data_IF_133576066483
#
_entry.id   IF_133576066483
#
_cell.length_a   1.000
_cell.length_b   1.000
_cell.length_c   1.000
_cell.angle_alpha   90.00
_cell.angle_beta   90.00
_cell.angle_gamma   90.00
#
_symmetry.space_group_name_H-M   'P 1'
#
loop_
_entity.id
_entity.type
_entity.pdbx_description
1 polymer ?
#
# COMPACT_ATOMS: atom_id res chain seq x y z
N UNK A 1 4.17 20.65 -75.59
CA UNK A 1 5.72 20.80 -74.25
C UNK A 1 5.36 21.52 -73.36
N UNK A 2 4.63 21.22 -72.28
CA UNK A 2 4.73 21.22 -71.34
C UNK A 2 3.82 21.95 -70.24
N UNK A 3 2.93 21.52 -69.08
CA UNK A 3 3.12 20.87 -67.68
C UNK A 3 2.05 22.43 -67.29
N UNK A 4 1.01 22.39 -66.79
CA UNK A 4 0.78 21.61 -65.24
C UNK A 4 0.66 22.38 -64.11
N UNK A 5 -0.07 23.29 -63.38
CA UNK A 5 -0.40 22.81 -62.14
C UNK A 5 0.27 23.11 -60.62
N UNK A 6 -0.46 24.14 -60.66
CA UNK A 6 -0.65 24.53 -58.85
C UNK A 6 0.19 24.48 -57.67
N UNK A 7 0.12 25.16 -56.99
CA UNK A 7 0.30 25.12 -55.39
C UNK A 7 1.98 26.09 -55.07
N UNK A 8 1.80 27.09 -54.20
CA UNK A 8 2.54 27.97 -53.56
C UNK A 8 2.13 27.21 -52.36
N UNK A 9 2.82 26.62 -51.51
CA UNK A 9 2.60 25.91 -50.01
C UNK A 9 3.02 26.92 -49.13
N UNK A 10 2.11 27.15 -48.12
CA UNK A 10 2.94 27.99 -46.93
C UNK A 10 3.96 27.38 -46.52
N UNK A 11 5.19 27.35 -45.47
CA UNK A 11 6.45 27.11 -45.65
C UNK A 11 5.86 26.59 -43.97
N UNK A 12 5.22 25.03 -43.89
CA UNK A 12 5.17 24.53 -42.40
C UNK A 12 5.75 24.69 -41.61
N UNK A 13 6.13 25.23 -40.23
CA UNK A 13 6.75 24.77 -38.92
C UNK A 13 6.75 23.31 -38.83
N UNK A 14 7.49 22.93 -39.13
CA UNK A 14 7.38 21.38 -38.66
C UNK A 14 7.48 21.29 -37.08
N UNK A 15 6.17 20.81 -36.60
CA UNK A 15 6.00 20.40 -35.50
C UNK A 15 7.18 19.28 -34.72
N UNK A 16 8.05 19.34 -34.52
CA UNK A 16 9.05 18.40 -33.62
C UNK A 16 8.03 17.44 -33.21
N UNK A 17 8.89 16.40 -33.19
CA UNK A 17 7.61 15.27 -32.07
C UNK A 17 7.79 15.26 -31.05
N UNK A 18 6.61 15.37 -30.00
CA UNK A 18 6.55 15.51 -28.89
C UNK A 18 6.62 14.56 -28.33
N UNK A 19 7.93 14.49 -27.27
CA UNK A 19 8.82 14.02 -26.51
C UNK A 19 7.57 12.56 -25.91
N UNK A 20 7.69 11.40 -26.15
CA UNK A 20 6.97 10.26 -26.11
C UNK A 20 6.37 10.04 -24.40
N UNK A 21 6.23 10.94 -23.80
CA UNK A 21 5.43 11.02 -22.59
C UNK A 21 4.08 11.11 -22.81
N UNK A 22 3.45 9.60 -22.01
CA UNK A 22 1.94 9.70 -21.94
C UNK A 22 1.48 10.49 -20.91
N UNK A 23 -0.37 10.80 -21.47
CA UNK A 23 -0.81 11.84 -20.99
C UNK A 23 -1.00 11.74 -19.65
N UNK A 24 -0.94 13.04 -18.77
CA UNK A 24 -0.70 12.61 -17.46
C UNK A 24 -2.06 12.10 -16.74
N UNK A 25 -3.26 12.42 -17.40
CA UNK A 25 -4.83 11.22 -17.43
C UNK A 25 -4.24 9.67 -17.61
N UNK A 26 -3.49 9.76 -18.70
CA UNK A 26 -3.32 8.13 -18.39
C UNK A 26 -2.05 7.74 -17.62
N UNK A 27 -0.96 8.48 -17.13
CA UNK A 27 -0.04 7.96 -15.66
C UNK A 27 -0.92 8.05 -14.31
N UNK A 28 -1.89 8.50 -14.23
CA UNK A 28 -3.00 8.76 -13.07
C UNK A 28 -3.76 7.09 -13.08
N UNK A 29 -4.52 7.53 -13.70
CA UNK A 29 -5.08 5.99 -13.84
C UNK A 29 -4.27 4.67 -13.69
N UNK A 30 -2.73 4.24 -14.38
CA UNK A 30 -1.52 3.73 -14.44
C UNK A 30 -1.79 3.34 -12.91
N UNK A 31 -1.18 4.51 -12.37
CA UNK A 31 -1.22 4.35 -10.56
C UNK A 31 -2.68 3.89 -10.28
N UNK A 32 -3.11 4.39 -10.64
CA UNK A 32 -4.55 3.82 -9.73
C UNK A 32 -4.83 2.13 -9.63
N UNK A 33 -4.39 1.44 -11.48
CA UNK A 33 -4.34 0.29 -11.53
C UNK A 33 -3.05 -0.50 -10.41
N UNK A 34 -2.11 -0.07 -10.44
CA UNK A 34 -1.13 -0.70 -9.88
C UNK A 34 -1.40 -0.58 -8.14
N UNK A 35 -1.83 0.48 -7.79
CA UNK A 35 -2.39 0.52 -5.84
C UNK A 35 -3.66 -0.30 -6.01
N UNK A 36 -4.72 -0.79 -7.25
CA UNK A 36 -6.07 -1.50 -6.83
C UNK A 36 -5.24 -2.84 -7.03
N UNK A 37 -4.23 -3.29 -7.85
CA UNK A 37 -3.85 -4.07 -7.89
C UNK A 37 -2.79 -4.83 -6.88
N UNK A 38 -2.57 -4.19 -6.16
CA UNK A 38 -1.22 -4.51 -4.86
C UNK A 38 -2.35 -4.51 -4.14
N UNK A 39 -3.51 -4.25 -3.98
CA UNK A 39 -4.10 -4.34 -2.81
C UNK A 39 -5.01 -5.63 -2.41
N UNK A 40 -5.99 -5.74 -3.89
CA UNK A 40 -6.03 -6.85 -3.89
C UNK A 40 -5.42 -8.79 -4.10
N UNK A 41 -3.90 -8.20 -4.56
CA UNK A 41 -2.73 -9.04 -4.07
C UNK A 41 -2.78 -9.28 -2.55
N UNK A 42 -2.72 -8.07 -1.64
CA UNK A 42 -2.76 -8.26 -0.32
C UNK A 42 -3.82 -9.57 0.14
N UNK A 43 -4.91 -8.87 -0.07
CA UNK A 43 -6.36 -9.41 0.39
C UNK A 43 -6.08 -10.73 0.08
N UNK A 44 -6.04 -11.37 -1.35
CA UNK A 44 -6.31 -12.86 -1.73
C UNK A 44 -4.81 -13.68 -1.45
N UNK A 45 -4.10 -12.76 -0.65
CA UNK A 45 -2.89 -14.13 -0.12
C UNK A 45 -3.48 -15.11 0.76
N UNK A 46 -2.55 -16.03 0.61
CA UNK A 46 -2.94 -16.92 1.72
C UNK A 46 -1.18 -18.15 2.03
N UNK A 47 -1.50 -18.42 3.07
CA UNK A 47 -1.60 -17.91 4.17
C UNK A 47 -1.25 -16.83 5.14
N UNK A 48 -2.16 -16.23 5.45
CA UNK A 48 -1.94 -14.68 5.90
C UNK A 48 -2.39 -14.55 7.71
N UNK A 49 -1.39 -14.98 8.66
CA UNK A 49 -1.58 -15.06 10.10
C UNK A 49 -2.80 -14.31 10.85
N UNK A 50 -3.76 -13.95 11.17
CA UNK A 50 -5.20 -13.96 11.75
C UNK A 50 -5.81 -12.84 10.74
N UNK A 51 -5.49 -12.55 9.63
CA UNK A 51 -5.88 -11.86 8.65
C UNK A 51 -6.71 -12.46 7.99
N UNK A 52 -7.81 -11.76 7.28
CA UNK A 52 -8.86 -12.03 6.11
C UNK A 52 -8.58 -12.53 5.01
N UNK A 53 -8.93 -13.77 4.49
CA UNK A 53 -8.18 -14.46 3.12
C UNK A 53 -9.19 -15.06 2.25
N UNK A 54 -9.01 -15.43 1.28
CA UNK A 54 -10.44 -16.06 0.40
C UNK A 54 -10.63 -17.26 1.26
N UNK A 55 -9.81 -17.83 2.34
CA UNK A 55 -10.35 -19.15 2.83
C UNK A 55 -10.82 -18.53 4.17
N UNK A 56 -11.06 -17.89 4.85
CA UNK A 56 -11.63 -17.62 5.92
C UNK A 56 -11.49 -16.17 6.84
N UNK A 57 -12.24 -15.57 7.31
CA UNK A 57 -12.40 -14.50 8.20
C UNK A 57 -11.28 -14.03 8.77
N UNK A 58 -9.94 -15.06 9.10
CA UNK A 58 -8.83 -15.03 10.13
C UNK A 58 -9.45 -14.86 11.75
N UNK A 59 -8.94 -13.62 12.49
CA UNK A 59 -9.42 -13.20 13.64
C UNK A 59 -10.90 -12.62 13.68
N UNK A 60 -11.01 -12.41 12.64
CA UNK A 60 -12.22 -11.20 12.13
C UNK A 60 -13.89 -11.81 11.95
N UNK A 61 -14.41 -11.19 12.64
CA UNK A 61 -16.02 -11.35 12.90
C UNK A 61 -17.16 -10.57 11.99
N UNK A 62 -16.95 -9.39 11.68
CA UNK A 62 -17.79 -8.48 11.43
C UNK A 62 -16.99 -8.35 9.82
N UNK A 63 -16.01 -9.01 9.24
CA UNK A 63 -15.40 -9.14 7.67
C UNK A 63 -14.96 -10.53 7.27
N UNK A 64 -15.25 -10.68 5.75
CA UNK A 64 -14.99 -11.67 5.20
C UNK A 64 -14.12 -10.96 3.55
N UNK A 65 -13.66 -12.12 3.28
CA UNK A 65 -13.31 -12.01 1.64
C UNK A 65 -14.08 -10.75 1.21
N UNK A 66 -15.14 -11.37 0.45
CA UNK A 66 -16.27 -10.27 0.01
C UNK A 66 -16.74 -8.92 0.11
N UNK A 67 -16.20 -9.08 1.70
CA UNK A 67 -16.37 -7.31 2.16
C UNK A 67 -15.24 -6.61 1.78
N UNK A 68 -14.03 -7.48 1.44
CA UNK A 68 -12.73 -6.57 1.15
C UNK A 68 -13.09 -6.34 -0.37
N UNK A 69 -13.84 -7.32 -1.33
CA UNK A 69 -13.48 -7.18 -2.56
C UNK A 69 -14.81 -6.11 -2.78
N UNK A 70 -15.93 -6.24 -2.05
CA UNK A 70 -17.15 -4.29 -1.94
C UNK A 70 -16.09 -3.19 -2.07
N UNK A 71 -15.06 -3.35 -0.69
CA UNK A 71 -14.16 -2.14 -0.37
C UNK A 71 -12.90 -1.35 -1.52
N UNK A 72 -12.44 -2.94 -2.42
CA UNK A 72 -11.87 -2.49 -3.83
C UNK A 72 -12.71 -1.91 -4.66
N UNK A 73 -13.42 -2.25 -5.01
CA UNK A 73 -14.35 -1.90 -5.73
C UNK A 73 -15.21 -0.08 -5.82
N UNK A 74 -15.50 0.37 -4.57
CA UNK A 74 -15.88 1.47 -3.59
C UNK A 74 -14.38 2.32 -4.24
N UNK A 75 -13.17 1.56 -4.27
CA UNK A 75 -12.29 2.72 -4.05
C UNK A 75 -11.38 2.97 -5.30
N UNK A 76 -11.80 2.60 -6.39
CA UNK A 76 -11.40 2.05 -7.69
C UNK A 76 -11.02 3.23 -8.43
N UNK A 77 -11.78 4.09 -8.12
CA UNK A 77 -11.54 5.50 -8.69
C UNK A 77 -11.00 6.53 -7.68
N UNK A 78 -10.69 6.20 -6.88
CA UNK A 78 -9.72 7.20 -5.91
C UNK A 78 -8.44 6.89 -6.01
N UNK A 79 -7.99 6.03 -6.69
CA UNK A 79 -6.43 6.11 -6.50
C UNK A 79 -5.58 6.69 -7.93
N UNK A 80 -6.47 6.62 -8.76
CA UNK A 80 -6.02 7.85 -9.83
C UNK A 80 -6.64 9.13 -9.57
N UNK A 81 -7.48 9.97 -9.06
CA UNK A 81 -7.85 10.67 -8.11
C UNK A 81 -7.13 11.60 -7.29
N UNK A 82 -6.30 10.70 -6.69
CA UNK A 82 -5.49 11.03 -5.75
C UNK A 82 -4.11 11.25 -6.73
N UNK A 83 -3.81 9.99 -7.22
CA UNK A 83 -2.28 10.91 -8.19
C UNK A 83 -2.23 11.77 -8.70
N UNK A 84 -3.81 12.08 -9.60
CA UNK A 84 -3.76 13.21 -10.49
C UNK A 84 -3.61 14.11 -9.72
N UNK A 85 -4.53 14.17 -8.00
CA UNK A 85 -4.29 15.34 -7.08
C UNK A 85 -2.80 15.32 -6.86
N UNK A 86 -1.96 14.77 -7.02
CA UNK A 86 -0.49 15.10 -6.57
C UNK A 86 0.27 15.50 -8.35
N UNK A 87 0.02 15.30 -9.00
CA UNK A 87 0.21 15.91 -10.36
C UNK A 87 0.45 17.65 -10.50
N UNK A 88 -0.38 18.14 -9.61
CA UNK A 88 -1.07 19.83 -9.20
C UNK A 88 -0.43 19.97 -8.26
N UNK A 89 0.73 18.99 -7.37
CA UNK A 89 1.23 19.66 -6.34
C UNK A 89 0.52 20.52 -5.33
N UNK A 90 -0.47 19.61 -4.66
CA UNK A 90 -0.72 19.99 -3.38
C UNK A 90 -0.43 20.25 -2.11
N UNK A 91 -0.66 21.03 -1.31
CA UNK A 91 -0.58 21.04 -0.24
C UNK A 91 -1.37 19.53 0.74
N UNK A 92 -1.13 19.43 1.72
CA UNK A 92 -1.97 18.00 2.59
C UNK A 92 -3.37 17.45 2.56
N UNK A 93 -3.92 19.09 2.73
CA UNK A 93 -5.32 19.31 3.13
C UNK A 93 -6.46 18.95 1.90
N UNK A 94 -6.28 18.95 0.72
CA UNK A 94 -6.56 18.79 -0.77
C UNK A 94 -6.59 17.37 -0.31
N UNK A 95 -5.58 16.27 -0.30
CA UNK A 95 -5.47 15.38 -0.27
C UNK A 95 -5.79 14.30 1.30
N UNK A 96 -6.15 15.26 1.85
CA UNK A 96 -7.07 14.49 3.22
C UNK A 96 -8.09 14.28 3.01
N UNK A 97 -8.68 15.42 2.08
CA UNK A 97 -10.12 15.18 1.49
C UNK A 97 -11.08 14.67 0.76
N UNK A 98 -9.95 14.06 -0.21
CA UNK A 98 -9.92 12.90 -1.18
C UNK A 98 -9.58 11.67 -0.18
N UNK A 99 -8.90 11.53 0.71
CA UNK A 99 -8.88 10.07 1.75
C UNK A 99 -10.06 9.93 2.53
N UNK A 100 -10.70 11.12 3.43
CA UNK A 100 -11.85 11.05 3.62
C UNK A 100 -13.48 10.65 3.02
N UNK A 101 -13.17 11.01 1.77
CA UNK A 101 -14.30 11.10 0.95
C UNK A 101 -14.09 9.24 0.37
N UNK A 102 -13.14 9.00 0.07
CA UNK A 102 -13.08 7.79 -0.26
C UNK A 102 -13.11 6.82 1.11
N UNK A 103 -12.98 6.89 2.19
CA UNK A 103 -13.11 6.46 3.21
C UNK A 103 -15.08 6.21 3.18
N UNK A 104 -15.48 7.20 3.56
CA UNK A 104 -17.03 7.30 3.45
C UNK A 104 -17.57 6.43 2.54
N UNK A 105 -17.13 6.75 1.13
CA UNK A 105 -17.55 5.28 0.20
C UNK A 105 -17.04 3.68 0.76
N UNK A 106 -15.83 3.48 0.97
CA UNK A 106 -15.62 2.05 1.70
C UNK A 106 -16.91 2.01 2.52
N UNK A 107 -16.76 2.62 3.44
CA UNK A 107 -17.94 2.58 4.60
C UNK A 107 -19.59 2.32 4.63
N UNK A 108 -19.86 3.27 3.28
CA UNK A 108 -20.42 2.96 2.79
C UNK A 108 -21.00 1.80 1.70
N UNK A 109 -19.99 0.86 1.35
CA UNK A 109 -20.20 -0.27 0.66
C UNK A 109 -19.97 -1.41 1.52
N UNK A 110 -19.32 -0.95 2.42
CA UNK A 110 -19.09 -2.38 3.81
C UNK A 110 -20.25 -2.22 4.82
N UNK A 111 -21.16 -1.36 4.38
CA UNK A 111 -21.89 -1.69 5.76
C UNK A 111 -20.98 -1.05 7.40
N UNK A 112 -20.53 0.28 7.11
CA UNK A 112 -19.98 0.57 8.05
C UNK A 112 -18.33 0.16 8.57
N UNK A 113 -18.18 -1.37 7.94
CA UNK A 113 -17.18 -2.64 8.33
C UNK A 113 -15.91 -1.74 7.87
N UNK A 114 -15.04 -1.53 8.93
CA UNK A 114 -13.26 -0.91 8.04
C UNK A 114 -12.64 -2.01 8.00
N UNK A 115 -12.55 -1.68 6.56
CA UNK A 115 -11.33 -2.75 5.62
C UNK A 115 -10.14 -2.09 5.58
N UNK A 116 -10.07 -1.03 4.54
CA UNK A 116 -9.07 -0.40 3.65
C UNK A 116 -8.79 0.74 4.48
N UNK A 117 -9.10 0.88 5.77
CA UNK A 117 -8.95 2.70 6.26
C UNK A 117 -7.42 3.09 5.65
N UNK A 118 -5.98 2.13 6.62
CA UNK A 118 -5.22 1.89 6.48
C UNK A 118 -4.52 2.38 4.92
N UNK A 119 -5.10 1.61 4.29
CA UNK A 119 -4.15 1.29 2.71
C UNK A 119 -5.22 2.79 1.99
N UNK A 120 -6.26 3.35 2.43
CA UNK A 120 -6.43 4.88 1.82
C UNK A 120 -5.86 5.78 2.00
N UNK A 121 -5.02 5.69 3.25
CA UNK A 121 -4.19 6.68 3.78
C UNK A 121 -2.92 6.27 3.33
N UNK A 122 -2.33 4.81 3.49
CA UNK A 122 -0.88 4.58 2.82
C UNK A 122 -1.11 4.83 1.56
N UNK A 123 -1.56 3.57 0.45
CA UNK A 123 -1.64 4.27 -0.78
C UNK A 123 -1.96 5.08 -1.45
N UNK A 124 -2.76 6.07 -0.53
CA UNK A 124 -3.51 7.27 -1.61
C UNK A 124 -2.33 8.51 -1.62
N UNK A 125 -1.22 8.15 -0.22
CA UNK A 125 -0.31 9.20 -0.36
C UNK A 125 1.02 9.11 -1.58
N UNK A 126 0.92 7.56 -1.05
CA UNK A 126 2.34 6.85 -2.21
C UNK A 126 2.00 7.38 -4.06
N UNK A 127 0.07 7.11 -4.24
CA UNK A 127 0.07 7.27 -5.24
C UNK A 127 0.31 8.89 -5.54
N UNK A 128 -0.08 10.09 -4.59
CA UNK A 128 -0.20 11.59 -4.81
C UNK A 128 1.51 11.72 -4.91
N UNK A 129 2.40 11.05 -4.43
CA UNK A 129 3.35 11.22 -4.23
C UNK A 129 4.44 10.71 -5.81
N UNK A 130 3.65 9.78 -6.21
CA UNK A 130 4.05 9.03 -7.75
C UNK A 130 3.22 10.11 -9.09
N UNK A 131 2.34 10.19 -8.59
CA UNK A 131 1.83 11.54 -9.38
C UNK A 131 3.03 12.56 -9.71
N UNK A 132 2.74 13.65 -8.44
CA UNK A 132 3.95 14.76 -8.58
C UNK A 132 4.88 14.45 -9.24
N UNK A 133 5.87 13.34 -8.59
CA UNK A 133 7.09 12.83 -9.42
C UNK A 133 6.85 12.76 -10.74
N UNK A 134 5.73 11.83 -11.41
CA UNK A 134 5.80 12.44 -12.71
C UNK A 134 5.23 12.85 -13.59
N UNK A 135 4.70 14.20 -13.08
CA UNK A 135 4.48 15.12 -13.92
C UNK A 135 5.78 16.37 -13.46
N UNK A 136 6.46 16.12 -12.77
CA UNK A 136 7.92 16.52 -13.09
C UNK A 136 9.29 15.85 -13.37
N UNK A 137 8.63 14.74 -14.78
CA UNK A 137 9.56 13.95 -15.43
C UNK A 137 10.21 13.11 -14.15
N UNK A 138 10.16 12.71 -13.30
CA UNK A 138 10.80 12.53 -12.44
C UNK A 138 10.67 10.91 -12.52
N UNK A 139 11.85 9.82 -12.53
CA UNK A 139 11.38 8.20 -12.13
C UNK A 139 11.27 8.04 -11.17
N UNK A 140 9.91 6.60 -11.41
CA UNK A 140 9.39 6.97 -10.81
C UNK A 140 10.02 5.26 -9.69
N UNK A 141 10.92 5.64 -8.47
CA UNK A 141 11.56 4.73 -7.90
C UNK A 141 10.61 4.45 -6.56
N UNK A 142 11.03 3.41 -5.89
CA UNK A 142 10.47 3.27 -4.55
C UNK A 142 10.50 4.39 -3.55
N UNK A 143 12.18 4.48 -3.74
CA UNK A 143 12.57 5.50 -2.72
C UNK A 143 12.61 6.96 -2.68
N UNK A 144 12.14 7.29 -4.13
CA UNK A 144 11.82 8.70 -4.64
C UNK A 144 10.01 8.75 -4.20
N UNK A 145 9.53 7.55 -4.30
CA UNK A 145 8.07 8.22 -4.28
C UNK A 145 7.78 8.04 -2.57
N UNK A 146 8.54 7.49 -2.01
CA UNK A 146 8.55 7.42 -0.36
C UNK A 146 8.71 8.77 0.23
N UNK A 147 10.00 9.38 -0.28
CA UNK A 147 10.95 10.18 0.03
C UNK A 147 10.10 11.50 -0.40
N UNK A 148 9.66 11.24 -1.86
CA UNK A 148 8.08 12.68 -2.13
C UNK A 148 7.00 12.56 -0.94
N UNK A 149 7.05 11.70 -0.34
CA UNK A 149 5.68 11.66 0.92
C UNK A 149 5.88 12.82 2.23
N UNK A 150 7.20 12.06 2.79
CA UNK A 150 7.88 12.49 4.01
C UNK A 150 8.43 14.30 3.69
N UNK A 151 9.33 14.47 2.28
CA UNK A 151 9.42 15.84 2.71
C UNK A 151 8.26 17.21 1.55
N UNK A 152 7.04 16.31 1.52
CA UNK A 152 6.00 17.21 1.12
C UNK A 152 5.11 17.33 2.02
N UNK A 153 4.70 16.38 2.76
CA UNK A 153 3.73 16.34 3.83
C UNK A 153 4.09 15.52 5.15
N UNK A 154 5.14 15.56 5.00
CA UNK A 154 5.64 14.54 7.10
C UNK A 154 4.93 15.41 7.88
N UNK A 155 5.33 16.75 7.91
CA UNK A 155 4.99 17.23 8.91
C UNK A 155 3.77 17.95 9.13
N UNK A 156 2.67 17.93 7.81
CA UNK A 156 1.71 18.06 8.10
C UNK A 156 0.42 16.96 8.20
N UNK A 157 1.47 15.37 7.97
CA UNK A 157 1.01 14.20 8.49
C UNK A 157 1.14 14.23 10.05
N UNK A 158 2.19 14.80 10.41
CA UNK A 158 2.12 14.62 12.28
C UNK A 158 1.28 15.40 12.44
N UNK A 159 0.74 17.34 12.16
CA UNK A 159 0.45 18.01 12.94
C UNK A 159 -1.15 17.90 13.01
N UNK A 160 -1.66 16.86 11.60
CA UNK A 160 -3.18 16.42 11.54
C UNK A 160 -3.78 15.51 12.52
N UNK A 161 -3.00 15.37 13.48
CA UNK A 161 -3.14 14.71 14.93
C UNK A 161 -3.87 15.33 15.51
N UNK A 162 -5.04 14.96 15.69
CA UNK A 162 -6.33 15.77 16.75
C UNK A 162 -5.97 14.63 17.95
N UNK A 163 -5.69 15.40 18.90
CA UNK A 163 -5.66 14.91 20.48
C UNK A 163 -6.86 13.94 20.86
N UNK A 164 -8.59 14.11 20.25
CA UNK A 164 -9.72 14.75 20.71
C UNK A 164 -10.03 12.99 19.53
N UNK A 165 -9.82 12.58 19.09
CA UNK A 165 -10.04 11.12 17.97
C UNK A 165 -10.05 10.10 18.68
N UNK A 166 -11.62 9.10 18.97
CA UNK A 166 -11.52 7.95 20.03
C UNK A 166 -11.23 6.86 18.72
N UNK A 167 -10.19 6.99 17.98
CA UNK A 167 -9.73 6.06 16.96
C UNK A 167 -8.76 4.84 17.41
N UNK A 168 -9.09 3.20 17.66
CA UNK A 168 -8.27 2.52 18.24
C UNK A 168 -6.64 3.08 17.87
N UNK A 169 -5.84 3.43 16.78
CA UNK A 169 -4.83 3.90 16.76
C UNK A 169 -4.17 5.28 17.93
N UNK A 170 -5.02 6.82 18.05
CA UNK A 170 -5.02 7.45 18.77
C UNK A 170 -5.01 6.98 20.06
N UNK A 171 -5.74 5.64 20.66
CA UNK A 171 -5.78 4.85 22.18
C UNK A 171 -4.18 4.00 22.18
N UNK A 172 -3.78 3.49 21.22
CA UNK A 172 -2.96 2.77 20.89
C UNK A 172 -1.39 3.61 20.97
N UNK A 173 -1.21 4.81 20.21
CA UNK A 173 -0.50 6.03 20.41
C UNK A 173 -0.58 6.34 21.34
N UNK A 174 -1.42 7.11 22.67
CA UNK A 174 -1.16 7.35 23.64
C UNK A 174 -1.21 6.49 25.05
N UNK A 175 -0.90 4.49 24.83
CA UNK A 175 -0.98 3.91 25.82
C UNK A 175 0.79 3.49 25.71
N UNK A 176 0.76 3.72 24.27
CA UNK A 176 2.69 3.02 23.76
C UNK A 176 3.43 3.70 22.84
N UNK A 177 2.92 4.64 22.86
CA UNK A 177 4.12 5.89 22.21
C UNK A 177 4.44 5.49 20.87
N UNK A 178 3.54 4.79 19.96
CA UNK A 178 4.16 3.98 18.66
C UNK A 178 3.41 4.88 17.28
N UNK A 179 3.99 5.77 16.86
CA UNK A 179 3.58 6.42 16.09
C UNK A 179 2.32 5.98 14.67
N UNK A 180 2.66 4.66 14.75
CA UNK A 180 1.35 4.01 14.05
C UNK A 180 1.76 4.33 12.51
N UNK A 181 0.63 4.38 11.65
CA UNK A 181 0.44 4.40 10.25
C UNK A 181 0.89 6.00 9.64
N UNK A 182 0.59 6.95 10.72
CA UNK A 182 0.96 8.42 10.83
C UNK A 182 2.95 8.18 10.59
N UNK A 183 3.25 8.14 11.66
CA UNK A 183 4.43 8.06 11.90
C UNK A 183 5.49 6.96 10.57
N UNK A 184 4.76 5.94 10.08
CA UNK A 184 5.58 5.28 9.17
C UNK A 184 5.16 6.01 7.77
N UNK A 185 4.22 6.74 7.64
CA UNK A 185 3.89 7.59 6.49
C UNK A 185 4.96 8.87 6.51
N UNK A 186 5.08 9.46 7.67
CA UNK A 186 5.69 10.71 7.78
C UNK A 186 7.04 10.55 7.48
N UNK A 187 7.39 9.57 7.99
CA UNK A 187 9.33 9.13 7.83
C UNK A 187 9.75 8.50 6.46
N UNK A 188 8.27 8.16 5.77
CA UNK A 188 8.23 7.52 4.26
C UNK A 188 8.91 6.49 4.05
N UNK A 189 7.78 5.60 4.91
CA UNK A 189 7.34 4.36 5.05
C UNK A 189 9.11 3.36 5.09
N UNK A 190 9.18 3.38 5.88
CA UNK A 190 10.54 2.74 6.08
C UNK A 190 10.67 1.36 6.28
N UNK A 191 9.50 0.74 7.20
CA UNK A 191 9.14 -0.56 6.97
C UNK A 191 9.09 -1.19 5.95
N UNK A 192 8.41 -0.45 4.96
CA UNK A 192 7.92 -1.14 3.85
C UNK A 192 9.19 -0.85 3.01
N UNK A 193 10.09 -0.02 2.81
CA UNK A 193 11.10 -0.25 1.72
C UNK A 193 12.69 -0.97 2.43
N UNK A 194 12.39 -1.00 3.96
CA UNK A 194 13.87 -1.55 3.90
C UNK A 194 13.49 -2.88 5.38
N UNK A 195 12.31 -3.40 5.13
CA UNK A 195 11.88 -4.88 5.64
C UNK A 195 11.15 -5.81 4.49
N UNK A 196 9.59 -4.54 3.95
CA UNK A 196 9.15 -5.43 3.41
C UNK A 196 9.50 -5.78 1.88
N UNK A 197 9.90 -4.71 0.97
CA UNK A 197 10.45 -4.67 -0.25
C UNK A 197 11.96 -5.04 -0.54
N UNK A 198 12.53 -5.39 0.20
CA UNK A 198 13.60 -6.68 0.11
C UNK A 198 13.46 -7.81 0.74
N UNK A 199 12.82 -8.20 1.40
CA UNK A 199 12.08 -9.57 1.97
C UNK A 199 11.42 -10.09 1.03
N UNK A 200 10.78 -9.49 -0.50
CA UNK A 200 9.67 -9.38 -1.21
C UNK A 200 11.42 -10.02 -2.70
N UNK A 201 11.91 -8.82 -2.46
CA UNK A 201 12.56 -9.50 -3.72
C UNK A 201 13.65 -9.99 -3.41
N UNK A 202 14.20 -10.52 -2.43
CA UNK A 202 14.89 -11.17 -2.41
C UNK A 202 14.61 -12.60 -2.22
N UNK A 203 13.30 -13.02 -1.74
CA UNK A 203 12.42 -14.49 -2.25
C UNK A 203 12.37 -14.47 -3.68
N UNK A 204 11.85 -13.72 -4.43
CA UNK A 204 11.53 -13.55 -5.80
C UNK A 204 13.26 -14.04 -6.23
N UNK A 205 14.13 -13.19 -5.63
CA UNK A 205 15.89 -13.64 -6.57
C UNK A 205 16.34 -15.20 -6.34
N UNK A 206 15.80 -15.67 -4.85
CA UNK A 206 15.97 -16.99 -4.42
C UNK A 206 14.73 -18.31 -5.37
N UNK A 207 14.11 -17.98 -6.02
CA UNK A 207 12.91 -18.81 -7.16
C UNK A 207 11.94 -18.53 -6.25
N UNK A 208 11.46 -17.97 -5.47
CA UNK A 208 9.98 -18.16 -4.99
C UNK A 208 8.85 -17.52 -5.88
N UNK A 209 7.99 -17.79 -5.79
CA UNK A 209 7.11 -17.36 -6.29
C UNK A 209 6.20 -16.10 -5.66
N UNK A 210 5.81 -15.00 -6.83
CA UNK A 210 5.28 -14.01 -6.39
C UNK A 210 3.64 -13.86 -5.23
N UNK A 211 3.46 -14.82 -4.70
CA UNK A 211 2.49 -15.24 -3.74
C UNK A 211 3.87 -15.62 -2.43
N UNK A 212 4.43 -16.73 -2.75
CA UNK A 212 5.41 -16.94 -1.73
C UNK A 212 6.34 -15.89 -1.32
N UNK A 213 6.63 -14.89 -2.24
CA UNK A 213 7.67 -14.00 -1.84
C UNK A 213 6.24 -12.55 -1.23
N UNK A 214 5.59 -12.74 -1.27
CA UNK A 214 4.47 -11.76 -0.84
C UNK A 214 4.00 -12.37 0.53
N UNK A 215 4.18 -13.53 1.24
CA UNK A 215 3.81 -14.41 2.35
C UNK A 215 4.86 -14.29 3.10
N UNK A 216 6.31 -14.24 2.10
CA UNK A 216 8.14 -13.60 3.03
C UNK A 216 7.31 -12.35 3.67
N UNK A 217 7.37 -11.60 2.73
CA UNK A 217 7.38 -9.79 2.78
C UNK A 217 6.18 -10.14 4.39
N UNK A 218 5.09 -10.42 4.31
CA UNK A 218 4.27 -10.30 5.44
C UNK A 218 5.00 -10.45 6.46
N UNK A 219 5.79 -11.86 6.82
CA UNK A 219 5.79 -12.70 7.57
C UNK A 219 7.37 -11.84 8.51
N UNK A 220 7.98 -11.06 7.29
CA UNK A 220 9.15 -9.79 7.53
C UNK A 220 7.98 -8.70 8.56
N UNK A 221 7.27 -8.21 7.96
CA UNK A 221 6.92 -7.04 8.39
C UNK A 221 6.05 -6.90 9.66
N UNK A 222 5.88 -8.46 10.03
CA UNK A 222 4.96 -8.36 11.08
C UNK A 222 6.33 -8.94 12.13
N UNK A 223 7.11 -9.14 12.20
CA UNK A 223 8.32 -9.66 12.89
C UNK A 223 8.78 -8.11 13.13
N UNK A 224 9.04 -7.06 12.56
CA UNK A 224 9.55 -6.10 12.53
C UNK A 224 8.64 -4.97 13.57
N UNK A 225 7.47 -4.83 12.77
CA UNK A 225 6.78 -3.78 13.06
C UNK A 225 5.86 -4.08 14.64
N UNK A 226 5.93 -2.70 15.43
CA UNK A 226 4.99 -2.50 15.82
C UNK A 226 3.64 -2.25 15.63
N UNK A 227 3.15 -3.21 15.04
CA UNK A 227 1.78 -3.26 14.81
C UNK A 227 -0.21 -2.73 15.61
N UNK A 228 -0.06 -1.62 15.53
CA UNK A 228 -1.09 -1.04 16.39
C UNK A 228 -2.02 -1.66 16.75
N UNK A 229 -2.86 -2.73 15.59
CA UNK A 229 -3.67 -3.48 15.60
C UNK A 229 -3.27 -4.99 16.57
N UNK A 230 -2.39 -5.12 16.34
CA UNK A 230 -1.80 -6.04 17.70
C UNK A 230 -1.71 -6.10 18.82
N UNK A 231 -1.18 -4.36 18.94
CA UNK A 231 -1.06 -3.71 20.39
C UNK A 231 -2.54 -3.54 20.94
N UNK A 232 -3.69 -3.40 19.84
CA UNK A 232 -4.90 -3.00 20.59
C UNK A 232 -5.88 -4.19 20.75
N UNK A 233 -5.38 -5.86 19.99
CA UNK A 233 -5.99 -6.86 20.25
C UNK A 233 -5.35 -7.71 21.61
N UNK A 234 -4.46 -7.84 21.39
CA UNK A 234 -3.21 -8.20 21.90
C UNK A 234 -2.53 -7.47 22.99
N UNK A 235 -2.28 -6.50 23.23
CA UNK A 235 -1.54 -5.66 24.13
C UNK A 235 -0.01 -5.97 23.94
N UNK A 236 1.07 -6.04 24.67
CA UNK A 236 2.02 -5.76 24.44
C UNK A 236 2.69 -7.71 24.52
N UNK A 237 1.80 -8.09 24.66
CA UNK A 237 2.25 -9.59 25.03
C UNK A 237 1.96 -9.91 23.36
N UNK A 238 0.63 -10.01 22.99
CA UNK A 238 -0.16 -9.85 21.71
C UNK A 238 0.92 -9.39 20.46
N UNK A 239 1.50 -8.72 20.71
CA UNK A 239 2.90 -7.97 19.75
C UNK A 239 4.11 -9.21 19.57
N UNK A 240 4.09 -9.28 20.70
CA UNK A 240 5.72 -9.76 21.46
C UNK A 240 5.77 -11.10 20.94
N UNK A 241 4.33 -11.51 21.08
CA UNK A 241 4.29 -13.21 20.66
C UNK A 241 4.45 -13.13 19.15
N UNK A 242 3.74 -12.56 18.74
CA UNK A 242 3.07 -12.54 16.36
C UNK A 242 4.73 -12.23 16.35
N UNK A 243 5.71 -11.47 16.83
CA UNK A 243 6.82 -10.75 16.41
C UNK A 243 7.85 -12.43 16.86
N UNK A 244 7.66 -12.71 17.63
CA UNK A 244 8.43 -14.02 18.03
C UNK A 244 8.48 -15.02 16.91
N UNK A 245 7.20 -15.60 16.70
CA UNK A 245 6.26 -16.66 15.91
C UNK A 245 6.75 -16.35 14.83
N UNK A 246 6.52 -15.25 14.44
CA UNK A 246 6.99 -14.62 12.98
C UNK A 246 8.83 -14.59 12.56
N UNK A 247 9.57 -14.16 13.45
CA UNK A 247 10.68 -14.26 13.15
C UNK A 247 11.10 -15.98 13.46
N UNK A 248 10.86 -16.50 14.11
CA UNK A 248 11.23 -18.37 14.13
C UNK A 248 10.63 -18.65 12.54
N UNK A 249 9.68 -18.20 12.10
CA UNK A 249 9.35 -18.65 10.85
C UNK A 249 10.35 -18.54 9.73
N UNK A 250 10.55 -17.17 9.86
CA UNK A 250 12.03 -16.87 9.29
C UNK A 250 13.40 -17.33 9.21
N UNK A 251 13.30 -17.47 10.25
CA UNK A 251 14.69 -18.55 10.74
C UNK A 251 14.81 -19.09 10.05
N UNK A 252 13.72 -20.29 9.86
CA UNK A 252 13.52 -21.61 9.57
C UNK A 252 13.60 -21.38 8.17
N UNK A 253 14.37 -20.66 7.38
CA UNK A 253 14.46 -20.46 5.91
C UNK A 253 12.95 -19.83 5.71
N UNK A 254 11.89 -19.28 6.31
CA UNK A 254 10.54 -18.75 5.49
C UNK A 254 9.69 -19.42 5.38
N UNK A 255 9.31 -19.00 3.28
CA UNK A 255 8.70 -19.75 2.33
C UNK A 255 9.70 -20.17 1.38
N UNK A 256 11.17 -20.44 1.51
CA UNK A 256 12.08 -20.82 1.18
C UNK A 256 12.03 -22.52 1.48
N UNK A 257 11.74 -23.03 2.79
CA UNK A 257 12.48 -24.18 3.22
C UNK A 257 10.86 -25.12 2.95
N UNK A 258 11.07 -26.32 3.12
CA UNK A 258 10.35 -27.23 2.87
C UNK A 258 9.16 -27.51 4.03
N UNK A 259 8.09 -27.89 3.73
CA UNK A 259 7.26 -27.66 4.08
C UNK A 259 7.01 -26.17 4.72
N UNK A 260 6.70 -25.22 4.42
CA UNK A 260 6.68 -23.64 4.78
C UNK A 260 5.21 -23.49 5.17
N UNK A 261 4.15 -24.43 4.11
CA UNK A 261 2.40 -24.01 4.42
C UNK A 261 2.01 -24.75 5.33
N UNK A 262 2.29 -25.84 6.01
CA UNK A 262 1.61 -25.85 7.05
C UNK A 262 1.89 -25.51 8.36
N UNK A 263 3.37 -24.80 8.37
CA UNK A 263 3.99 -23.83 9.43
C UNK A 263 3.21 -22.59 9.62
N UNK A 264 3.16 -21.77 8.34
CA UNK A 264 2.64 -20.67 7.87
C UNK A 264 1.13 -20.87 8.36
N UNK A 265 0.40 -21.62 8.01
CA UNK A 265 -1.01 -22.16 8.41
C UNK A 265 -1.19 -22.61 10.32
N UNK A 266 -0.25 -23.37 10.82
CA UNK A 266 -0.38 -23.32 11.93
C UNK A 266 -0.25 -21.95 12.81
N UNK A 267 0.93 -20.97 12.11
CA UNK A 267 0.68 -20.06 12.94
C UNK A 267 -0.34 -18.85 12.68
N UNK A 268 -0.92 -19.18 11.34
CA UNK A 268 -2.21 -18.59 11.33
C UNK A 268 -3.42 -18.79 11.98
N UNK A 269 -3.66 -20.57 12.41
CA UNK A 269 -4.42 -20.91 13.24
C UNK A 269 -4.06 -20.22 15.02
N UNK A 270 -3.16 -19.88 15.18
CA UNK A 270 -2.49 -19.57 16.30
C UNK A 270 -2.98 -18.06 16.71
N UNK A 271 -2.58 -17.03 15.93
CA UNK A 271 -3.41 -15.79 16.13
C UNK A 271 -4.45 -15.89 15.60
N UNK A 272 -5.21 -16.77 14.99
CA UNK A 272 -6.80 -16.55 15.25
C UNK A 272 -7.15 -17.57 16.85
N UNK A 273 -6.88 -18.31 17.35
CA UNK A 273 -6.91 -18.30 18.91
C UNK A 273 -6.89 -17.40 19.52
N UNK A 274 -5.65 -16.73 19.47
CA UNK A 274 -5.47 -15.42 20.12
C UNK A 274 -6.17 -14.39 20.00
N UNK A 275 -7.28 -14.23 18.72
CA UNK A 275 -7.35 -13.28 18.62
C UNK A 275 -6.67 -12.01 17.99
N UNK A 276 -5.42 -12.34 16.95
CA UNK A 276 -4.40 -11.51 16.54
C UNK A 276 -4.69 -11.19 15.58
N UNK A 277 -4.71 -10.00 15.18
CA UNK A 277 -4.93 -9.53 13.66
C UNK A 277 -3.64 -8.19 13.41
N UNK A 278 -3.05 -8.64 12.72
CA UNK A 278 -1.57 -7.64 12.33
C UNK A 278 -2.28 -7.20 10.83
N UNK A 279 -3.20 -5.96 11.29
CA UNK A 279 -3.66 -5.08 10.21
C UNK A 279 -2.57 -3.94 9.46
N UNK A 280 -1.49 -4.16 10.43
CA UNK A 280 -0.77 -2.65 9.78
C UNK A 280 -0.06 -3.47 9.15
N UNK A 281 0.49 -4.49 9.44
CA UNK A 281 1.67 -5.35 8.50
C UNK A 281 0.88 -5.65 7.18
N UNK A 282 -0.15 -5.99 7.25
CA UNK A 282 -1.03 -6.10 5.95
C UNK A 282 -1.01 -5.06 4.89
N UNK A 283 -1.83 -3.56 5.62
CA UNK A 283 -1.41 -2.19 4.80
C UNK A 283 -0.13 -2.44 4.29
N UNK A 284 1.06 -2.07 4.90
CA UNK A 284 2.55 -2.20 4.59
C UNK A 284 2.88 -3.32 3.38
N UNK A 285 1.72 -4.66 3.27
CA UNK A 285 2.47 -5.51 2.58
C UNK A 285 1.34 -4.81 1.07
N UNK A 286 0.43 -4.17 1.07
CA UNK A 286 -0.19 -3.40 0.02
C UNK A 286 0.72 -2.69 -0.67
N UNK A 287 1.44 -1.59 0.11
CA UNK A 287 2.63 -0.87 0.10
C UNK A 287 3.77 -1.43 -0.57
N UNK A 288 4.45 -2.27 0.27
CA UNK A 288 5.73 -3.23 -0.15
C UNK A 288 5.16 -3.52 -1.92
N UNK A 289 3.98 -4.10 -2.36
CA UNK A 289 3.57 -4.39 -3.65
C UNK A 289 3.55 -3.56 -4.82
N UNK A 290 2.95 -2.54 -3.90
CA UNK A 290 2.74 -1.27 -4.99
C UNK A 290 4.29 -0.48 -5.20
N UNK A 291 5.14 -0.35 -4.04
CA UNK A 291 6.54 0.16 -4.72
C UNK A 291 6.81 -0.78 -5.51
N UNK A 292 6.82 -2.27 -5.73
CA UNK A 292 7.54 -2.89 -6.57
C UNK A 292 6.80 -2.89 -7.47
N UNK A 293 5.44 -2.73 -7.76
CA UNK A 293 5.45 -3.06 -9.21
C UNK A 293 5.53 -1.82 -9.64
N UNK A 294 5.92 -0.37 -9.25
CA UNK A 294 6.21 0.47 -10.04
C UNK A 294 7.97 0.61 -10.36
N UNK A 295 8.46 -0.21 -10.18
CA UNK A 295 10.03 -0.72 -10.83
C UNK A 295 9.59 -1.55 -12.15
N UNK A 296 8.49 -2.29 -12.30
CA UNK A 296 8.45 -2.91 -13.21
C UNK A 296 7.90 -2.46 -14.64
N UNK A 297 7.25 -0.88 -14.72
CA UNK A 297 6.72 -0.42 -15.46
C UNK A 297 7.91 1.24 -15.05
N UNK A 298 8.42 1.39 -16.65
CA UNK A 298 9.08 2.83 -16.61
C UNK A 298 7.86 3.14 -17.47
N UNK A 299 7.63 4.17 -17.06
CA UNK A 299 6.69 5.30 -17.94
C UNK A 299 7.15 6.16 -18.78
#
# INVERSE_FOLDING_TARGET
MSEAWARQGNPAVADAPASGHAPLGAVARRLGQLATAALYREVALSPKPGLVSPQDSGSHRDMDFRTFVRSLQALRSYFPEIAAAGMVEPGFEPLRRLGVSAEARMLAATGGINTHRGAIFNLGLLCASAGALAAGGHTLTAEAVCAGVSCRWGDEILGAARPDATSHGAEVLRRHGVGGARGEAAAGFPAALHVGLPAYRGALAQGASPEQAAVQALFALMAALDDTNLLWRGGAEGLAHARQVCAGFLARGGVLASGWEPRARAIHQDFVARNLSPGGSADLLGVTLFLDALHLHVF
#
